data_IF_202711155148
#
_entry.id   IF_202711155148
#
_cell.length_a   1.000
_cell.length_b   1.000
_cell.length_c   1.000
_cell.angle_alpha   90.00
_cell.angle_beta   90.00
_cell.angle_gamma   90.00
#
_symmetry.space_group_name_H-M   'P 1'
#
loop_
_entity.id
_entity.type
_entity.pdbx_description
1 polymer ?
#
# COMPACT_ATOMS: atom_id res chain seq x y z
N UNK A 1 11.74 2.95 -16.61
CA UNK A 1 10.75 3.13 -17.19
C UNK A 1 10.05 2.50 -15.64
N UNK A 2 9.80 2.65 -14.72
CA UNK A 2 8.76 1.51 -13.90
C UNK A 2 7.30 1.54 -13.81
N UNK A 3 6.81 0.60 -14.57
CA UNK A 3 5.68 0.25 -14.42
C UNK A 3 5.11 0.89 -13.69
N UNK A 4 4.91 0.19 -12.65
CA UNK A 4 4.13 0.22 -11.10
C UNK A 4 5.16 0.78 -9.89
N UNK A 5 4.25 1.91 -9.26
CA UNK A 5 4.76 2.45 -8.09
C UNK A 5 4.45 1.61 -6.65
N UNK A 6 4.71 1.51 -5.43
CA UNK A 6 4.40 0.89 -3.92
C UNK A 6 4.03 1.71 -3.47
N UNK A 7 3.51 2.00 -1.90
CA UNK A 7 3.07 2.61 -1.00
C UNK A 7 4.59 3.17 -0.23
N UNK A 8 4.96 2.25 -0.27
CA UNK A 8 6.55 2.57 0.50
C UNK A 8 7.71 1.57 -0.30
N UNK A 9 8.82 2.88 -0.38
CA UNK A 9 9.79 2.30 -1.44
C UNK A 9 11.11 1.84 -0.44
N UNK A 10 11.69 1.24 -0.58
CA UNK A 10 12.88 0.46 -0.47
C UNK A 10 14.27 1.24 -1.11
N UNK A 11 15.40 1.32 -0.49
CA UNK A 11 16.89 2.40 -1.03
C UNK A 11 17.66 1.21 -1.04
N UNK A 12 18.53 1.20 -1.84
CA UNK A 12 20.12 0.40 -1.36
C UNK A 12 20.58 -0.13 -0.19
N UNK A 13 20.09 0.26 0.70
CA UNK A 13 20.56 0.40 1.82
C UNK A 13 19.43 0.03 3.04
N UNK A 14 18.43 -0.87 2.40
CA UNK A 14 17.20 -1.16 3.31
C UNK A 14 16.52 -0.40 4.11
N UNK A 15 16.37 1.05 3.72
CA UNK A 15 15.95 1.89 4.23
C UNK A 15 14.48 2.35 3.68
N UNK A 16 13.66 2.10 4.49
CA UNK A 16 12.13 2.59 3.67
C UNK A 16 12.22 3.84 3.33
N UNK A 17 11.91 4.35 2.21
CA UNK A 17 11.07 5.94 1.70
C UNK A 17 10.17 6.07 0.97
N UNK A 18 9.52 7.02 1.57
CA UNK A 18 8.22 7.76 0.60
C UNK A 18 7.86 7.08 -0.75
N UNK A 19 6.74 6.42 -0.98
CA UNK A 19 6.49 6.17 -2.27
C UNK A 19 5.50 7.08 -2.74
N UNK A 20 4.60 6.40 -3.54
CA UNK A 20 3.13 6.86 -3.27
C UNK A 20 2.56 7.27 -1.79
N UNK A 21 2.97 6.32 -0.40
CA UNK A 21 2.87 7.46 0.68
C UNK A 21 3.92 8.37 1.22
N UNK A 22 3.84 9.47 1.74
CA UNK A 22 4.17 10.38 1.46
C UNK A 22 4.62 10.38 3.29
N UNK A 23 4.01 9.74 4.17
CA UNK A 23 4.31 9.56 5.52
C UNK A 23 3.48 8.35 5.81
N UNK A 24 4.09 7.86 7.05
CA UNK A 24 2.98 6.74 7.72
C UNK A 24 3.43 6.89 9.10
N UNK A 25 2.36 6.16 10.02
CA UNK A 25 3.06 6.66 11.51
C UNK A 25 2.00 4.90 11.95
N UNK A 26 1.94 4.77 13.58
CA UNK A 26 1.56 3.69 13.71
C UNK A 26 0.38 4.34 14.69
N UNK A 27 -1.19 4.15 14.94
CA UNK A 27 -1.89 5.05 15.66
C UNK A 27 -2.58 4.00 16.94
N UNK A 28 -2.35 3.05 16.56
CA UNK A 28 -2.33 2.17 17.99
C UNK A 28 -1.53 0.49 17.13
N UNK A 29 -1.09 -0.08 18.06
CA UNK A 29 -0.81 -1.69 17.70
C UNK A 29 -1.07 -2.02 16.87
N UNK A 30 -2.26 -2.06 16.17
CA UNK A 30 -3.24 -3.15 14.90
C UNK A 30 -3.49 -2.09 13.92
N UNK A 31 -3.15 -0.62 14.24
CA UNK A 31 -3.88 0.26 13.16
C UNK A 31 -2.20 0.94 12.79
N UNK A 32 -2.60 1.67 11.49
CA UNK A 32 -1.77 2.48 10.88
C UNK A 32 -2.23 3.05 10.02
N UNK A 33 -1.50 4.58 9.93
CA UNK A 33 -1.82 5.70 8.84
C UNK A 33 -1.29 5.89 8.06
N UNK A 34 -1.36 6.06 6.46
CA UNK A 34 -0.43 6.28 5.88
C UNK A 34 -1.24 7.56 4.68
N UNK A 35 -0.46 8.79 5.03
CA UNK A 35 -0.56 10.07 4.16
C UNK A 35 0.00 9.58 2.32
N UNK A 36 -1.19 9.68 1.76
CA UNK A 36 -0.85 9.40 0.20
C UNK A 36 -0.58 10.70 -0.87
N UNK A 37 0.37 10.70 -1.56
CA UNK A 37 1.27 12.21 -2.47
C UNK A 37 -0.23 11.95 -3.21
N UNK A 38 -0.84 13.69 -3.41
CA UNK A 38 -1.41 14.31 -4.51
C UNK A 38 -1.31 14.55 -5.78
N UNK A 39 -2.04 14.51 -6.25
CA UNK A 39 -1.13 15.26 -7.45
C UNK A 39 -0.56 13.99 -8.57
N UNK A 40 -0.58 12.67 -8.09
CA UNK A 40 -0.46 11.67 -8.65
C UNK A 40 -1.31 10.91 -10.06
N UNK A 41 -0.94 10.92 -11.02
CA UNK A 41 -1.73 10.60 -12.31
C UNK A 41 -1.29 8.97 -12.91
N UNK A 42 -2.20 8.58 -13.06
CA UNK A 42 -1.62 7.12 -14.05
C UNK A 42 -1.47 7.42 -15.32
N UNK A 43 -1.07 6.85 -16.34
CA UNK A 43 -0.99 6.37 -17.25
C UNK A 43 -1.86 7.39 -18.72
N UNK A 44 -3.13 6.86 -18.10
CA UNK A 44 -4.74 7.30 -18.90
C UNK A 44 -5.13 8.49 -18.36
N UNK A 45 -3.99 9.19 -17.99
CA UNK A 45 -4.50 10.74 -16.93
C UNK A 45 -5.49 10.56 -15.89
N UNK A 46 -5.90 9.70 -15.26
CA UNK A 46 -6.96 9.22 -14.10
C UNK A 46 -6.06 9.82 -12.55
N UNK A 47 -6.54 10.15 -12.14
CA UNK A 47 -5.96 10.56 -10.63
C UNK A 47 -5.43 9.49 -9.75
N UNK A 48 -4.47 9.62 -8.53
CA UNK A 48 -4.26 8.31 -8.10
C UNK A 48 -4.90 8.91 -6.48
N UNK A 49 -6.11 7.52 -6.28
CA UNK A 49 -5.98 7.79 -4.98
C UNK A 49 -6.72 6.74 -3.92
N UNK A 50 -7.05 7.26 -3.05
CA UNK A 50 -7.29 5.83 -1.78
C UNK A 50 -7.85 4.50 -2.32
N UNK A 51 -8.54 4.92 -3.30
CA UNK A 51 -9.54 3.66 -3.73
C UNK A 51 -8.74 2.89 -4.68
N UNK A 52 -7.69 3.27 -5.37
CA UNK A 52 -6.61 2.62 -5.78
C UNK A 52 -6.12 1.33 -4.64
N UNK A 53 -5.91 2.07 -3.90
CA UNK A 53 -5.52 1.02 -2.72
C UNK A 53 -6.45 0.34 -2.15
N UNK A 54 -7.45 0.40 -1.82
CA UNK A 54 -8.37 -0.62 -1.31
C UNK A 54 -8.60 -1.70 -2.47
N UNK A 55 -8.86 -1.13 -4.06
CA UNK A 55 -8.60 -2.17 -5.31
C UNK A 55 -7.54 -3.12 -5.47
N UNK A 56 -6.69 -2.81 -4.89
CA UNK A 56 -5.35 -3.62 -5.03
C UNK A 56 -5.37 -4.24 -3.97
N UNK A 57 -5.50 -3.63 -2.71
CA UNK A 57 -5.29 -4.85 -1.55
C UNK A 57 -6.47 -6.02 -1.59
N UNK A 58 -7.89 -5.64 -2.35
CA UNK A 58 -8.42 -6.67 -2.26
C UNK A 58 -8.50 -7.36 -3.33
N UNK A 59 -7.68 -7.17 -4.90
CA UNK A 59 -7.51 -8.05 -5.66
C UNK A 59 -6.04 -8.74 -5.52
N UNK A 60 -5.06 -8.07 -4.81
CA UNK A 60 -4.01 -9.47 -4.92
C UNK A 60 -3.58 -10.18 -4.11
N UNK A 61 -4.41 -10.78 -3.08
CA UNK A 61 -4.38 -11.84 -2.47
C UNK A 61 -5.28 -12.62 -3.08
N UNK A 62 -6.20 -12.20 -4.10
CA UNK A 62 -7.19 -13.63 -4.77
C UNK A 62 -6.86 -14.07 -6.07
N UNK A 63 -5.43 -13.89 -6.83
CA UNK A 63 -4.77 -13.82 -8.34
C UNK A 63 -3.82 -15.24 -8.09
N UNK A 64 -5.01 -16.37 -8.89
CA UNK A 64 -4.84 -17.34 -8.67
C UNK A 64 -3.36 -17.95 -9.37
N UNK A 65 -2.89 -18.52 -8.86
CA UNK A 65 -1.56 -19.41 -9.64
C UNK A 65 -0.14 -18.28 -10.00
N UNK A 66 -0.10 -17.36 -9.00
CA UNK A 66 0.85 -16.49 -8.77
C UNK A 66 2.08 -16.94 -8.32
N UNK A 67 2.67 -17.54 -9.53
CA UNK A 67 4.28 -18.30 -9.18
C UNK A 67 4.94 -17.01 -7.82
N UNK A 68 4.80 -15.87 -7.57
CA UNK A 68 5.26 -15.27 -6.46
C UNK A 68 4.10 -14.06 -5.61
N UNK A 69 3.32 -15.11 -5.43
CA UNK A 69 1.85 -13.78 -4.87
C UNK A 69 2.20 -13.07 -3.96
N UNK A 70 2.19 -11.51 -3.98
CA UNK A 70 1.87 -10.34 -2.84
C UNK A 70 1.16 -10.58 -1.52
N UNK A 71 0.13 -11.70 -1.91
CA UNK A 71 -0.70 -11.89 -1.33
C UNK A 71 -0.22 -12.16 0.21
N UNK A 72 1.15 -13.29 -0.08
CA UNK A 72 1.63 -12.94 1.20
C UNK A 72 2.32 -11.60 2.60
N UNK A 73 2.71 -10.76 1.81
CA UNK A 73 2.55 -9.32 2.24
C UNK A 73 1.24 -8.68 2.27
N UNK A 74 0.31 -8.67 2.07
CA UNK A 74 -1.17 -8.40 2.89
C UNK A 74 -1.65 -9.36 3.48
N UNK A 75 -1.19 -10.70 3.85
CA UNK A 75 -1.90 -11.67 4.89
C UNK A 75 -2.00 -11.32 6.46
N UNK A 76 -1.35 -10.02 6.99
CA UNK A 76 -1.81 -9.43 8.04
C UNK A 76 -2.76 -8.29 7.76
N UNK A 77 -3.18 -8.04 6.91
CA UNK A 77 -4.00 -6.89 6.43
C UNK A 77 -5.55 -7.02 6.70
N UNK A 78 -6.18 -6.57 7.44
CA UNK A 78 -7.51 -7.16 7.59
C UNK A 78 -8.48 -6.25 7.27
N UNK A 79 -8.41 -5.00 6.84
CA UNK A 79 -9.16 -4.08 6.06
C UNK A 79 -8.10 -2.76 5.58
N UNK A 80 -8.59 -2.33 4.87
CA UNK A 80 -8.01 -0.91 4.67
C UNK A 80 -9.68 0.03 4.73
N UNK A 81 -9.24 0.96 5.28
CA UNK A 81 -10.37 2.23 5.89
C UNK A 81 -9.85 3.58 5.13
N UNK A 82 -10.92 4.16 4.62
CA UNK A 82 -10.14 5.44 3.96
C UNK A 82 -10.98 6.12 4.81
N UNK A 83 -9.70 7.57 5.11
CA UNK A 83 -10.37 8.68 5.95
C UNK A 83 -10.76 9.82 5.01
N UNK A 84 -9.99 9.70 3.86
CA UNK A 84 -9.77 11.00 2.72
C UNK A 84 -9.42 10.43 1.45
N UNK A 85 -9.81 11.45 0.47
CA UNK A 85 -8.38 10.54 -0.93
C UNK A 85 -7.58 10.61 -1.17
N UNK A 86 -6.84 11.16 0.01
CA UNK A 86 -5.20 11.02 0.67
C UNK A 86 -4.57 10.59 2.09
N UNK A 87 -5.80 9.72 2.59
CA UNK A 87 -5.41 9.53 3.95
C UNK A 87 -6.08 8.12 4.13
N UNK A 88 -5.40 7.21 4.62
CA UNK A 88 -5.80 5.66 4.51
C UNK A 88 -5.48 5.52 6.37
N UNK A 89 -6.31 4.10 6.77
CA UNK A 89 -6.34 3.57 7.75
C UNK A 89 -5.87 2.07 7.30
N UNK A 90 -5.20 1.31 7.19
CA UNK A 90 -4.73 0.07 7.33
C UNK A 90 -5.20 -0.57 9.02
N UNK A 91 -5.87 -1.89 8.57
CA UNK A 91 -5.91 -2.17 10.19
C UNK A 91 -5.80 -3.65 9.88
N UNK A 92 -4.74 -3.98 11.06
CA UNK A 92 -4.41 -5.68 10.87
C UNK A 92 -4.70 -6.61 12.25
N UNK A 93 -4.27 -7.83 11.60
CA UNK A 93 -5.17 -8.79 12.61
C UNK A 93 -4.49 -8.66 13.79
N UNK A 94 -3.18 -8.54 13.47
CA UNK A 94 -2.39 -8.78 14.71
C UNK A 94 -1.28 -7.43 15.19
N UNK A 95 -0.45 -7.04 16.07
CA UNK A 95 0.39 -6.02 16.10
C UNK A 95 1.43 -6.46 15.08
N UNK A 96 1.65 -5.70 14.25
CA UNK A 96 2.40 -5.61 12.76
C UNK A 96 3.13 -5.02 12.81
N UNK A 97 4.31 -4.35 13.36
CA UNK A 97 5.55 -3.32 12.82
C UNK A 97 6.45 -3.19 11.72
N UNK A 98 6.33 -4.62 10.77
CA UNK A 98 6.77 -4.65 9.91
C UNK A 98 5.72 -4.27 8.47
N UNK A 99 4.62 -3.81 8.80
CA UNK A 99 3.59 -3.29 7.98
C UNK A 99 3.96 -2.69 6.71
N UNK A 100 5.13 -1.48 7.02
CA UNK A 100 5.62 -0.43 5.96
C UNK A 100 6.35 -1.31 5.31
N UNK A 101 7.24 -2.34 5.37
CA UNK A 101 8.41 -2.81 4.74
C UNK A 101 7.71 -3.99 3.92
N UNK A 102 6.40 -4.73 4.07
CA UNK A 102 5.59 -5.54 3.76
C UNK A 102 5.02 -4.69 2.61
N UNK A 103 4.60 -3.53 2.42
CA UNK A 103 4.02 -2.49 1.47
C UNK A 103 5.44 -2.18 0.44
N UNK A 104 6.15 -2.19 0.77
CA UNK A 104 7.49 -1.71 0.18
C UNK A 104 7.69 -3.27 -0.83
N UNK A 105 6.85 -4.31 -0.85
CA UNK A 105 7.36 -5.39 -1.78
C UNK A 105 5.40 -5.35 -2.65
N UNK A 106 4.70 -4.40 -2.44
CA UNK A 106 3.56 -4.60 -3.20
C UNK A 106 3.16 -3.49 -4.05
N UNK A 107 3.07 -3.32 -5.32
CA UNK A 107 3.12 -2.66 -6.46
C UNK A 107 1.45 -2.53 -6.30
N UNK A 108 0.98 -1.20 -6.45
CA UNK A 108 -0.01 -0.43 -6.68
C UNK A 108 -0.65 -0.65 -7.98
N UNK A 109 -1.89 -0.53 -8.42
CA UNK A 109 -2.67 -0.74 -9.58
C UNK A 109 -3.65 0.22 -9.82
N UNK A 110 -4.14 0.74 -10.85
CA UNK A 110 -5.51 1.29 -11.33
C UNK A 110 -6.49 0.27 -10.67
N UNK A 111 -7.35 0.88 -9.86
CA UNK A 111 -9.19 0.16 -9.65
C UNK A 111 -9.41 0.43 -11.70
#
# INVERSE_FOLDING_TARGET
MHIFDRLVERDGRSQMRPGLATAWRPVSDTEWEFTLRPGVLWHDGRPFDASDVVFTFSRVPNVANSPGGFGGFLREVKRVEVLSPHLIRIHTHQPHPLLPLDLASVSIISA
#
